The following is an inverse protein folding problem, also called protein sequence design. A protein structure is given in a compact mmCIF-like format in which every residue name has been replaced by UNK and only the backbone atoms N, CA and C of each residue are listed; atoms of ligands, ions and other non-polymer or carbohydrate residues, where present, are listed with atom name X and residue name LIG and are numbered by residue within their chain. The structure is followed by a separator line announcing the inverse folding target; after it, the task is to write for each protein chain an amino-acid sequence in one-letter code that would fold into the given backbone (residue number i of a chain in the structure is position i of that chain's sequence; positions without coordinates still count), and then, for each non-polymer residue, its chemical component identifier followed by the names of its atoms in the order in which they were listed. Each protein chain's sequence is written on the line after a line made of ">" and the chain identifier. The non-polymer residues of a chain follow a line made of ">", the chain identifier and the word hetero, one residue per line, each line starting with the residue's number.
data_IF_228719747207
#
_entry.id   IF_228719747207
#
_cell.length_a   1.000
_cell.length_b   1.000
_cell.length_c   1.000
_cell.angle_alpha   90.00
_cell.angle_beta   90.00
_cell.angle_gamma   90.00
#
_symmetry.space_group_name_H-M   'P 1'
#
loop_
_entity.id
_entity.type
_entity.pdbx_description
1 polymer ?
#
# COMPACT_ATOMS: atom_id res chain seq x y z
N UNK A 1 3.06 23.28 -6.13
CA UNK A 1 2.28 24.52 -6.37
C UNK A 1 0.61 23.67 -5.45
N UNK A 2 0.69 23.98 -3.85
CA UNK A 2 -0.75 23.52 -3.43
C UNK A 2 -1.61 24.72 -3.95
N UNK A 3 -2.69 24.15 -4.62
CA UNK A 3 -4.30 25.06 -4.65
C UNK A 3 -5.04 24.63 -4.06
N UNK A 4 -4.55 25.59 -2.98
CA UNK A 4 -5.56 25.50 -1.55
C UNK A 4 -6.94 26.25 -1.82
N UNK A 5 -7.98 25.50 -2.14
CA UNK A 5 -9.43 26.38 -1.73
C UNK A 5 -9.13 27.45 -1.00
N UNK A 6 -8.43 28.67 -0.88
CA UNK A 6 -8.34 29.39 -0.45
C UNK A 6 -9.18 30.36 -0.94
N UNK A 7 -10.26 31.59 -0.24
CA UNK A 7 -11.13 32.40 -0.73
C UNK A 7 -9.78 33.37 -1.61
N UNK A 8 -8.56 33.06 -1.78
CA UNK A 8 -7.37 34.53 -2.92
C UNK A 8 -7.50 34.56 -4.17
N UNK A 9 -8.79 34.85 -4.44
CA UNK A 9 -8.78 34.62 -6.29
C UNK A 9 -7.45 35.27 -6.87
N UNK A 10 -6.67 34.61 -7.33
CA UNK A 10 -5.46 35.21 -8.52
C UNK A 10 -6.39 35.40 -9.55
N UNK A 11 -6.36 36.31 -9.58
CA UNK A 11 -6.72 37.31 -11.44
C UNK A 11 -6.00 37.02 -12.51
N UNK A 12 -5.37 35.67 -12.55
CA UNK A 12 -4.86 35.64 -13.66
C UNK A 12 -4.69 33.80 -14.73
N UNK A 13 -4.50 33.94 -15.99
CA UNK A 13 -4.26 32.91 -16.32
C UNK A 13 -2.76 32.02 -16.32
N UNK A 14 -2.89 30.83 -15.48
CA UNK A 14 -1.82 30.00 -15.32
C UNK A 14 -2.15 28.61 -16.37
N UNK A 15 -0.69 28.74 -17.12
CA UNK A 15 -0.87 27.33 -18.18
C UNK A 15 -0.06 26.67 -16.99
N UNK A 16 -0.41 25.84 -16.64
CA UNK A 16 -0.03 24.70 -15.53
C UNK A 16 1.52 23.92 -16.50
N UNK A 17 2.72 23.98 -16.04
CA UNK A 17 3.58 23.22 -16.64
C UNK A 17 3.84 21.70 -16.77
N UNK A 18 4.56 21.21 -16.64
CA UNK A 18 5.11 19.22 -16.71
C UNK A 18 5.12 19.23 -15.58
N UNK A 19 4.35 18.63 -14.61
CA UNK A 19 5.13 18.71 -13.04
C UNK A 19 5.92 17.10 -13.21
N UNK A 20 6.84 17.03 -12.77
CA UNK A 20 7.99 16.45 -12.30
C UNK A 20 7.64 16.06 -11.54
N UNK A 21 8.37 14.35 -11.26
CA UNK A 21 8.49 14.09 -10.04
C UNK A 21 9.37 12.69 -10.35
N UNK A 22 10.17 13.05 -9.79
CA UNK A 22 11.63 11.85 -11.35
C UNK A 22 11.35 10.38 -10.18
N UNK A 23 11.32 10.07 -9.04
CA UNK A 23 10.31 8.94 -8.61
C UNK A 23 9.22 8.30 -8.76
N UNK A 24 8.36 9.01 -8.95
CA UNK A 24 7.43 8.43 -9.51
C UNK A 24 6.80 8.38 -10.87
N UNK A 25 7.80 9.24 -11.83
CA UNK A 25 7.90 9.08 -13.34
C UNK A 25 8.64 7.64 -13.89
N UNK A 26 9.31 6.86 -12.72
CA UNK A 26 10.00 5.44 -12.71
C UNK A 26 8.77 4.43 -12.68
N UNK A 27 7.85 4.97 -12.56
CA UNK A 27 6.86 3.72 -12.28
C UNK A 27 6.02 3.44 -13.54
N UNK A 28 5.68 2.13 -13.67
CA UNK A 28 5.09 1.88 -14.57
C UNK A 28 3.64 0.99 -14.60
N UNK A 29 2.56 1.47 -15.12
CA UNK A 29 1.40 1.11 -15.19
C UNK A 29 1.34 -0.48 -15.85
N UNK A 30 0.21 -1.17 -14.84
CA UNK A 30 0.27 -2.79 -15.18
C UNK A 30 -1.28 -3.06 -14.68
N UNK A 31 -1.73 -4.17 -15.32
CA UNK A 31 -3.06 -4.63 -14.98
C UNK A 31 -2.50 -6.17 -14.72
N UNK A 32 -3.06 -6.90 -14.49
CA UNK A 32 -2.62 -8.38 -13.49
C UNK A 32 -3.89 -9.36 -14.49
N UNK A 33 -3.67 -10.53 -14.65
CA UNK A 33 -4.53 -11.33 -15.51
C UNK A 33 -5.75 -11.38 -13.71
N UNK A 34 -5.39 -11.49 -12.84
CA UNK A 34 -6.24 -11.59 -11.82
C UNK A 34 -7.54 -10.11 -12.03
N UNK A 35 -7.10 -9.29 -12.85
CA UNK A 35 -7.94 -7.63 -12.67
C UNK A 35 -7.14 -6.94 -12.20
N UNK A 36 -6.30 -7.11 -12.03
CA UNK A 36 -5.55 -5.59 -10.37
C UNK A 36 -5.54 -4.44 -11.28
N UNK A 37 -5.28 -3.36 -11.49
CA UNK A 37 -4.65 -2.45 -11.79
C UNK A 37 -3.33 -1.81 -10.83
N UNK A 38 -2.20 -1.95 -11.36
CA UNK A 38 -1.31 -1.63 -10.37
C UNK A 38 -0.36 -0.85 -11.15
N UNK A 39 0.54 -0.05 -10.31
CA UNK A 39 2.27 0.46 -10.82
C UNK A 39 3.08 -0.37 -10.11
N UNK A 40 4.59 -0.55 -11.07
CA UNK A 40 5.67 -1.20 -10.07
C UNK A 40 6.88 -0.19 -10.83
N UNK A 41 7.66 0.06 -9.75
CA UNK A 41 9.11 -0.11 -10.06
C UNK A 41 10.04 -1.05 -9.96
N UNK A 42 10.82 -0.79 -10.79
CA UNK A 42 11.96 -2.30 -11.14
C UNK A 42 13.25 -1.33 -10.67
N UNK A 43 14.10 -2.27 -9.38
CA UNK A 43 15.51 -1.59 -9.57
C UNK A 43 16.34 -1.64 -10.14
N UNK A 44 17.33 -0.34 -10.23
CA UNK A 44 18.52 -0.58 -11.61
C UNK A 44 19.29 -1.70 -11.38
N UNK A 45 19.32 -2.09 -10.28
CA UNK A 45 20.30 -3.75 -10.01
C UNK A 45 19.70 -5.22 -10.50
N UNK A 46 18.51 -4.83 -11.02
CA UNK A 46 17.18 -5.98 -11.32
C UNK A 46 18.54 -7.13 -12.19
N UNK A 47 19.12 -6.95 -12.90
CA UNK A 47 19.75 -7.88 -14.13
C UNK A 47 21.08 -8.28 -13.46
N UNK A 48 21.72 -7.80 -11.78
CA UNK A 48 23.17 -8.56 -11.32
C UNK A 48 22.65 -9.99 -11.58
N UNK A 49 21.93 -10.78 -11.31
CA UNK A 49 21.49 -12.34 -11.47
C UNK A 49 21.11 -12.47 -9.69
N UNK A 50 20.86 -11.61 -9.57
CA UNK A 50 20.54 -11.78 -7.56
C UNK A 50 19.08 -11.38 -7.75
N UNK A 51 18.17 -12.12 -6.83
CA UNK A 51 16.97 -12.18 -6.34
C UNK A 51 16.65 -11.09 -5.46
N UNK A 52 15.40 -10.03 -5.66
CA UNK A 52 15.37 -8.47 -5.40
C UNK A 52 14.37 -8.94 -4.03
N UNK A 53 14.08 -7.74 -2.87
CA UNK A 53 13.40 -7.52 -2.21
C UNK A 53 11.83 -7.56 -2.83
N UNK A 54 11.01 -7.77 -3.00
CA UNK A 54 9.41 -7.07 -3.60
C UNK A 54 8.95 -6.19 -1.75
N UNK A 55 8.42 -4.88 -2.25
CA UNK A 55 7.92 -4.24 -0.95
C UNK A 55 6.48 -4.02 -2.43
N UNK A 56 5.08 -4.24 -1.35
CA UNK A 56 3.69 -3.83 -2.09
C UNK A 56 3.46 -2.84 -1.06
N UNK A 57 2.70 -1.99 -2.14
CA UNK A 57 2.19 0.00 -0.80
C UNK A 57 0.69 -0.34 -0.90
N UNK A 58 0.18 -0.69 0.06
CA UNK A 58 -1.84 -0.48 0.16
C UNK A 58 -1.62 0.86 0.54
N UNK A 59 -2.45 1.89 -0.36
CA UNK A 59 -3.08 3.12 -0.47
C UNK A 59 -3.99 3.43 0.61
N UNK A 60 -4.16 4.64 0.93
CA UNK A 60 -5.59 5.06 2.12
C UNK A 60 -6.79 4.89 1.34
N UNK A 61 -7.71 5.29 1.73
CA UNK A 61 -9.30 5.38 1.53
C UNK A 61 -9.23 6.75 0.52
N UNK A 62 -10.13 6.59 -0.33
CA UNK A 62 -9.79 7.92 -1.44
C UNK A 62 -8.93 7.64 -2.41
N UNK A 63 -8.01 7.02 -2.55
CA UNK A 63 -7.15 6.37 -3.48
C UNK A 63 -6.90 5.47 -4.28
N UNK A 64 -8.56 4.86 -4.28
CA UNK A 64 -8.83 3.88 -4.67
C UNK A 64 -9.72 4.30 -5.74
N UNK A 65 -10.13 3.55 -7.07
CA UNK A 65 -11.24 3.79 -7.70
C UNK A 65 -12.49 4.71 -7.61
N UNK A 66 -13.25 5.28 -8.15
CA UNK A 66 -14.62 5.35 -7.70
C UNK A 66 -15.46 5.10 -9.14
N UNK A 67 -16.65 4.17 -9.22
CA UNK A 67 -17.71 3.69 -9.80
C UNK A 67 -16.27 2.75 -10.93
N UNK A 68 -16.52 3.08 -11.98
CA UNK A 68 -15.79 1.99 -13.05
C UNK A 68 -14.90 3.70 -13.52
N UNK A 69 -14.58 4.04 -12.47
CA UNK A 69 -13.08 5.13 -12.79
C UNK A 69 -12.20 4.76 -12.19
N UNK A 70 -10.93 4.27 -12.58
CA UNK A 70 -9.87 3.55 -12.13
C UNK A 70 -8.40 4.64 -12.81
N UNK A 71 -7.65 5.90 -11.94
CA UNK A 71 -6.87 6.70 -12.84
C UNK A 71 -5.50 5.76 -12.78
N UNK A 72 -5.32 4.53 -11.77
CA UNK A 72 -4.38 3.55 -11.53
C UNK A 72 -2.51 4.81 -11.74
N UNK A 73 -3.36 5.84 -10.77
CA UNK A 73 -1.92 7.13 -10.35
C UNK A 73 -2.24 7.71 -9.27
N UNK A 74 -2.92 7.84 -8.33
CA UNK A 74 -3.24 7.99 -7.17
C UNK A 74 -2.56 7.20 -6.05
N UNK A 75 -2.81 6.29 -6.03
CA UNK A 75 -2.14 4.71 -4.64
C UNK A 75 -0.77 4.84 -5.06
N UNK A 76 0.19 5.74 -6.17
CA UNK A 76 1.83 5.31 -5.85
C UNK A 76 1.72 7.30 -4.93
N UNK A 77 1.23 7.96 -5.52
CA UNK A 77 1.60 9.35 -5.22
C UNK A 77 1.30 9.50 -4.12
N UNK A 78 0.05 9.42 -3.21
CA UNK A 78 -0.46 9.72 -2.35
C UNK A 78 0.49 9.67 -0.81
N UNK A 79 0.78 10.61 -0.34
CA UNK A 79 1.38 10.48 1.38
C UNK A 79 3.26 10.05 0.52
N UNK A 80 3.31 9.87 -0.54
CA UNK A 80 4.55 9.81 -1.26
C UNK A 80 4.75 8.14 -1.04
N UNK A 81 3.76 7.52 -0.59
CA UNK A 81 3.67 6.21 -0.07
C UNK A 81 4.63 5.21 -0.95
N UNK A 82 4.49 4.45 -2.30
CA UNK A 82 4.95 3.76 -3.02
C UNK A 82 6.38 4.90 -3.59
N UNK A 83 5.94 6.15 -3.83
CA UNK A 83 6.81 6.65 -4.36
C UNK A 83 8.24 6.36 -3.75
N UNK A 84 8.06 6.57 -2.09
CA UNK A 84 9.18 6.45 -1.09
C UNK A 84 9.87 5.62 -1.31
N UNK A 85 10.01 4.39 -2.03
CA UNK A 85 10.42 3.18 -2.07
C UNK A 85 11.35 2.88 -3.16
N UNK A 86 11.24 4.10 -3.81
CA UNK A 86 11.79 4.02 -5.33
C UNK A 86 13.07 5.00 -5.00
N UNK A 87 13.37 5.69 -4.19
CA UNK A 87 14.20 6.64 -4.00
C UNK A 87 15.49 5.94 -3.66
N UNK A 88 16.43 7.03 -4.26
CA UNK A 88 18.09 6.20 -3.67
C UNK A 88 17.98 5.63 -2.41
N UNK A 89 17.66 6.18 -1.63
CA UNK A 89 18.01 6.20 0.13
C UNK A 89 17.23 4.77 0.71
N UNK A 90 15.83 4.41 -0.04
CA UNK A 90 15.32 3.05 0.62
C UNK A 90 15.62 2.02 -0.53
N UNK A 91 16.09 2.37 -1.93
CA UNK A 91 16.78 1.43 -2.31
C UNK A 91 18.25 0.90 -1.98
N UNK A 92 19.21 1.56 -1.24
CA UNK A 92 20.11 1.13 -0.64
C UNK A 92 20.30 0.31 0.37
N UNK A 93 19.27 0.91 1.06
CA UNK A 93 18.77 0.08 2.44
C UNK A 93 18.05 -1.40 2.12
N UNK A 94 17.49 -1.58 0.94
CA UNK A 94 17.04 -3.01 0.89
C UNK A 94 17.58 -3.61 -0.08
N UNK A 95 18.81 -3.27 -0.76
CA UNK A 95 19.40 -4.08 -1.69
C UNK A 95 19.23 -3.51 -3.14
N UNK A 96 18.55 -2.91 -3.05
CA UNK A 96 17.35 -3.00 -4.97
C UNK A 96 16.03 -3.51 -4.67
N UNK A 97 15.43 -2.98 -4.32
CA UNK A 97 13.93 -3.33 -4.47
C UNK A 97 13.16 -3.42 -5.51
N UNK A 98 12.08 -4.31 -5.62
CA UNK A 98 11.14 -3.83 -6.53
C UNK A 98 9.58 -3.06 -5.74
N UNK A 99 9.31 -2.30 -6.66
CA UNK A 99 7.92 -1.71 -5.74
C UNK A 99 6.92 -1.82 -6.55
N UNK A 100 5.35 -2.47 -6.06
CA UNK A 100 4.30 -2.73 -6.57
C UNK A 100 3.44 -2.11 -5.81
N UNK A 101 2.34 -0.71 -5.79
CA UNK A 101 1.42 -0.08 -5.90
C UNK A 101 0.08 -0.78 -6.63
N UNK A 102 -0.97 -1.75 -5.78
CA UNK A 102 -1.95 -2.00 -6.77
C UNK A 102 -3.12 -0.70 -6.35
N UNK A 103 -3.85 -0.88 -7.18
CA UNK A 103 -5.43 0.01 -6.65
C UNK A 103 -6.12 -0.89 -6.51
N UNK A 104 -7.11 -0.50 -5.28
CA UNK A 104 -8.33 -1.42 -5.22
C UNK A 104 -9.56 -0.38 -6.37
N UNK A 105 -10.35 -0.98 -6.91
CA UNK A 105 -11.42 -0.75 -7.63
C UNK A 105 -12.62 0.45 -6.88
N UNK A 106 -12.18 0.33 -5.84
CA UNK A 106 -12.80 1.65 -4.14
C UNK A 106 -12.46 1.64 -3.58
N UNK A 107 -12.37 0.97 -2.56
CA UNK A 107 -11.54 0.86 -0.71
C UNK A 107 -10.97 -0.46 -0.69
N UNK A 108 -10.63 -0.69 0.06
CA UNK A 108 -10.09 -2.01 0.64
C UNK A 108 -10.56 -2.36 1.71
N UNK A 109 -11.59 -1.81 2.31
CA UNK A 109 -12.65 -2.15 3.03
C UNK A 109 -13.44 -3.07 2.23
N UNK A 110 -13.63 -3.37 1.39
CA UNK A 110 -14.86 -4.74 0.30
C UNK A 110 -13.74 -5.62 0.17
N UNK A 111 -12.26 -5.92 0.37
CA UNK A 111 -11.63 -6.61 0.37
C UNK A 111 -11.98 -8.00 -0.07
N UNK A 112 -13.29 -8.50 1.22
CA UNK A 112 -13.66 -10.41 0.97
C UNK A 112 -14.90 -9.98 -0.17
N UNK A 113 -15.75 -8.95 -0.39
CA UNK A 113 -16.95 -8.92 -0.94
C UNK A 113 -16.67 -8.34 -2.49
N UNK A 114 -15.49 -8.32 -2.95
CA UNK A 114 -15.18 -8.01 -4.11
C UNK A 114 -13.89 -8.92 -4.16
N UNK A 115 -13.27 -9.65 -3.44
CA UNK A 115 -12.09 -10.85 -3.36
C UNK A 115 -10.75 -10.26 -3.91
N UNK A 116 -10.71 -9.27 -3.08
CA UNK A 116 -9.15 -7.91 -3.34
C UNK A 116 -8.20 -9.22 -2.54
N UNK A 117 -8.40 -9.72 -1.45
CA UNK A 117 -7.56 -10.58 -0.99
C UNK A 117 -6.94 -11.42 -1.85
N UNK A 118 -7.61 -12.30 -2.82
CA UNK A 118 -7.29 -13.03 -3.62
C UNK A 118 -6.78 -12.84 -5.01
N UNK A 119 -7.44 -11.88 -5.28
CA UNK A 119 -6.95 -11.12 -6.63
C UNK A 119 -5.48 -10.41 -6.36
N UNK A 120 -5.35 -9.55 -5.63
CA UNK A 120 -4.09 -9.08 -4.93
C UNK A 120 -2.85 -10.28 -5.03
N UNK A 121 -3.16 -11.70 -4.07
CA UNK A 121 -2.10 -12.40 -3.95
C UNK A 121 -2.18 -12.84 -5.23
N UNK A 122 -2.61 -12.97 -6.04
CA UNK A 122 -2.29 -14.10 -7.34
C UNK A 122 -1.86 -12.96 -8.26
N UNK A 123 -2.00 -11.36 -8.27
CA UNK A 123 -1.07 -10.11 -8.87
C UNK A 123 0.35 -10.21 -8.27
N UNK A 124 0.73 -10.36 -6.91
CA UNK A 124 2.04 -10.20 -6.31
C UNK A 124 2.62 -12.05 -6.83
N UNK A 125 2.07 -13.10 -6.94
CA UNK A 125 2.41 -13.99 -7.34
C UNK A 125 3.16 -13.59 -9.16
N UNK A 126 2.33 -13.46 -9.58
CA UNK A 126 2.07 -13.39 -11.19
C UNK A 126 3.26 -12.01 -11.06
N UNK A 127 3.66 -11.28 -10.26
CA UNK A 127 4.69 -10.08 -10.55
C UNK A 127 5.75 -10.81 -10.22
N UNK A 128 5.88 -11.69 -9.27
CA UNK A 128 7.12 -12.17 -8.56
C UNK A 128 8.18 -13.64 -9.77
N UNK A 129 6.89 -13.91 -10.25
CA UNK A 129 6.86 -15.20 -11.69
C UNK A 129 7.64 -14.60 -12.25
N UNK A 130 7.61 -13.33 -12.76
CA UNK A 130 8.17 -12.54 -13.97
C UNK A 130 9.04 -12.01 -13.25
N UNK A 131 9.60 -11.63 -12.57
CA UNK A 131 10.82 -10.57 -11.88
C UNK A 131 11.64 -11.59 -11.24
N UNK A 132 12.77 -11.13 -11.34
CA UNK A 132 13.60 -11.72 -10.02
C UNK A 132 13.27 -11.60 -8.77
N UNK A 133 12.54 -11.58 -8.49
CA UNK A 133 12.10 -11.52 -6.80
C UNK A 133 12.72 -12.77 -6.08
N UNK A 134 12.93 -12.39 -5.34
CA UNK A 134 13.18 -13.11 -3.38
C UNK A 134 12.28 -13.18 -2.76
N UNK A 135 11.19 -14.64 -2.75
CA UNK A 135 10.20 -14.73 -2.58
C UNK A 135 10.02 -14.82 -0.97
N UNK A 136 11.46 -14.88 -0.27
CA UNK A 136 11.51 -15.15 1.38
C UNK A 136 11.57 -13.29 1.56
N UNK A 137 11.67 -12.67 0.61
CA UNK A 137 11.77 -10.80 1.02
C UNK A 137 10.99 -10.01 0.21
N UNK A 138 9.18 -10.52 0.81
CA UNK A 138 8.19 -9.74 -0.19
C UNK A 138 7.54 -9.42 1.33
N UNK A 139 7.71 -8.28 1.55
CA UNK A 139 7.23 -6.91 2.57
C UNK A 139 6.06 -6.48 1.55
N UNK A 140 5.25 -6.03 3.15
CA UNK A 140 4.04 -5.28 2.80
C UNK A 140 3.86 -3.49 3.77
N UNK A 141 3.40 -2.45 3.48
CA UNK A 141 3.47 -1.38 3.60
C UNK A 141 2.04 -1.05 3.33
N UNK A 142 1.80 -0.13 4.52
CA UNK A 142 0.17 0.19 4.03
C UNK A 142 -0.48 1.32 5.18
N UNK A 143 -0.76 2.37 4.64
CA UNK A 143 -1.56 3.20 5.15
C UNK A 143 -3.48 3.42 5.56
N UNK A 144 -3.63 3.73 6.78
CA UNK A 144 -5.40 3.92 7.07
C UNK A 144 -5.30 2.26 6.41
N UNK A 145 -6.84 2.55 4.95
CA UNK A 145 -7.46 1.07 4.85
C UNK A 145 -6.28 0.53 4.18
N UNK A 146 -5.49 1.43 3.81
CA UNK A 146 -4.03 0.06 3.79
C UNK A 146 -3.60 -0.71 4.52
N UNK A 147 -3.26 0.50 5.32
CA UNK A 147 -3.17 -0.30 6.77
C UNK A 147 -3.95 -1.70 7.20
N UNK A 148 -5.42 -1.60 7.35
CA UNK A 148 -6.11 -2.41 6.94
C UNK A 148 -6.09 -3.50 6.19
N UNK A 149 -5.99 -3.38 4.60
CA UNK A 149 -5.33 -4.40 3.90
C UNK A 149 -4.06 -5.58 4.58
N UNK A 150 -3.34 -4.46 4.92
CA UNK A 150 -2.23 -5.12 5.42
C UNK A 150 -2.20 -6.06 6.16
N UNK A 151 -3.05 -5.68 7.23
CA UNK A 151 -3.13 -6.73 8.00
C UNK A 151 -3.87 -8.10 8.02
N UNK A 152 -4.88 -7.55 7.31
CA UNK A 152 -5.74 -8.92 6.32
C UNK A 152 -5.07 -10.17 5.44
N UNK A 153 -3.94 -9.35 4.44
CA UNK A 153 -3.05 -10.15 3.85
C UNK A 153 -2.49 -11.09 4.73
N UNK A 154 -1.88 -10.26 5.62
CA UNK A 154 -1.00 -11.20 6.73
C UNK A 154 -1.58 -12.52 7.55
N UNK A 155 -2.47 -12.12 7.68
CA UNK A 155 -3.84 -13.08 8.73
C UNK A 155 -4.22 -14.12 8.06
N UNK A 156 -4.63 -13.69 6.24
CA UNK A 156 -4.61 -14.88 5.33
C UNK A 156 -3.46 -15.92 4.78
N UNK A 157 -2.54 -14.99 4.89
CA UNK A 157 -1.32 -15.66 4.25
C UNK A 157 -0.04 -15.28 5.13
N UNK A 158 -0.01 -16.25 6.19
CA UNK A 158 0.94 -15.61 7.54
C UNK A 158 2.05 -15.87 6.79
N UNK A 159 2.53 -16.90 6.30
CA UNK A 159 3.86 -17.70 5.63
C UNK A 159 4.24 -17.38 4.54
N UNK A 160 3.24 -16.20 4.04
CA UNK A 160 3.92 -15.43 2.67
C UNK A 160 4.64 -14.43 2.58
N UNK A 161 4.76 -13.74 3.67
CA UNK A 161 5.34 -12.13 4.09
C UNK A 161 6.33 -12.19 5.15
N UNK A 162 7.47 -11.77 4.51
CA UNK A 162 8.29 -11.80 5.52
C UNK A 162 8.47 -10.67 6.75
N UNK A 163 7.87 -9.61 6.45
CA UNK A 163 7.28 -8.98 7.46
C UNK A 163 5.94 -7.60 6.73
N UNK A 164 5.50 -7.30 7.86
CA UNK A 164 5.12 -5.73 7.92
C UNK A 164 4.84 -4.13 8.52
N UNK A 165 4.72 -2.89 7.15
CA UNK A 165 4.74 -2.08 8.80
C UNK A 165 3.60 -0.98 8.25
N UNK A 166 2.84 -0.50 9.02
CA UNK A 166 1.47 0.07 9.00
C UNK A 166 1.46 1.70 8.85
N UNK A 167 0.87 2.67 8.34
CA UNK A 167 0.83 3.96 9.21
C UNK A 167 -0.63 4.05 9.56
N UNK A 168 -1.15 4.35 10.68
CA UNK A 168 -2.56 4.38 11.37
C UNK A 168 -3.30 3.90 10.61
N UNK A 169 -3.25 2.32 10.94
CA UNK A 169 -4.19 1.27 10.28
C UNK A 169 -5.35 1.23 10.48
N UNK A 170 -6.55 1.60 9.83
CA UNK A 170 -8.21 2.03 10.18
C UNK A 170 -8.50 0.40 10.48
N UNK A 171 -8.51 -0.12 11.20
CA UNK A 171 -9.28 -1.37 12.08
C UNK A 171 -10.73 -0.97 12.56
N UNK A 172 -10.62 0.14 13.40
CA UNK A 172 -11.94 0.38 14.00
C UNK A 172 -12.88 1.23 12.96
N UNK A 173 -12.63 1.07 11.48
CA UNK A 173 -13.31 1.49 10.46
C UNK A 173 -13.89 0.41 9.48
N UNK A 174 -13.12 -0.60 9.54
CA UNK A 174 -13.61 -1.55 8.69
C UNK A 174 -14.96 -2.28 8.49
N UNK A 175 -15.78 -2.65 10.00
CA UNK A 175 -16.96 -2.72 10.34
C UNK A 175 -18.35 -2.41 9.75
N UNK A 176 -17.67 -0.58 9.78
CA UNK A 176 -18.80 0.23 9.77
C UNK A 176 -18.48 0.54 8.24
N UNK A 177 -17.58 0.63 7.43
CA UNK A 177 -16.79 0.76 6.25
C UNK A 177 -17.26 -0.81 5.55
N UNK A 178 -18.07 -1.80 5.59
CA UNK A 178 -18.59 -3.03 4.94
C UNK A 178 -17.27 -3.68 4.62
N UNK A 179 -16.27 -3.84 5.43
CA UNK A 179 -15.10 -5.15 5.88
C UNK A 179 -15.23 -5.85 7.23
N UNK A 180 -14.36 -6.44 7.29
CA UNK A 180 -14.41 -7.33 8.36
C UNK A 180 -13.53 -6.85 9.63
N UNK A 181 -14.30 -7.42 10.79
CA UNK A 181 -13.43 -6.30 11.83
C UNK A 181 -12.45 -7.34 12.51
N UNK A 182 -10.88 -6.81 12.83
CA UNK A 182 -9.52 -7.51 12.81
C UNK A 182 -9.82 -8.01 14.46
N UNK A 183 -10.35 -9.32 14.78
CA UNK A 183 -10.52 -9.58 16.09
C UNK A 183 -8.75 -10.11 17.32
N UNK A 184 -8.80 -10.11 18.47
CA UNK A 184 -7.66 -10.83 18.68
C UNK A 184 -7.76 -12.00 18.35
N UNK A 185 -8.23 -13.08 18.22
CA UNK A 185 -8.20 -14.18 17.19
C UNK A 185 -7.06 -14.45 16.05
N UNK A 186 -7.57 -13.23 15.45
CA UNK A 186 -7.05 -13.05 14.04
C UNK A 186 -5.43 -12.73 14.12
N UNK A 187 -5.62 -11.61 15.47
CA UNK A 187 -4.55 -11.05 15.55
C UNK A 187 -3.11 -11.84 16.18
N UNK A 188 -3.57 -13.24 16.67
CA UNK A 188 -2.86 -14.00 16.89
C UNK A 188 -2.42 -15.29 16.23
N UNK A 189 -3.04 -15.20 14.87
CA UNK A 189 -2.31 -15.65 14.01
C UNK A 189 -1.12 -15.56 13.32
N UNK A 190 -0.73 -13.92 13.23
CA UNK A 190 0.41 -13.17 13.14
C UNK A 190 1.67 -12.77 14.12
N UNK A 191 1.49 -13.25 15.31
CA UNK A 191 2.02 -12.92 16.65
C UNK A 191 3.09 -13.43 16.18
N UNK A 192 4.07 -14.02 15.65
CA UNK A 192 5.56 -14.31 15.94
C UNK A 192 6.11 -13.14 14.01
N UNK A 193 4.94 -12.63 13.73
CA UNK A 193 5.45 -11.77 12.35
C UNK A 193 6.11 -10.42 12.91
N UNK A 194 6.95 -9.84 12.37
CA UNK A 194 7.73 -8.83 11.69
C UNK A 194 6.73 -8.00 11.56
N UNK A 195 6.37 -6.44 12.99
CA UNK A 195 5.73 -5.78 12.36
C UNK A 195 5.93 -4.38 12.73
N UNK A 196 5.68 -3.58 12.36
CA UNK A 196 6.37 -2.05 12.55
C UNK A 196 5.12 -1.44 11.98
N UNK A 197 4.47 -0.35 13.29
CA UNK A 197 3.55 0.21 13.39
C UNK A 197 3.67 2.20 14.06
N UNK A 198 3.37 2.69 13.36
CA UNK A 198 3.35 3.97 13.12
C UNK A 198 2.00 4.49 13.38
N UNK A 199 1.50 5.75 14.55
CA UNK A 199 0.51 5.98 14.82
C UNK A 199 0.21 7.45 16.00
N UNK A 200 -0.33 8.32 15.34
CA UNK A 200 -0.64 9.55 16.13
C UNK A 200 -0.94 9.58 17.25
N UNK A 201 -0.85 9.54 18.46
CA UNK A 201 -2.18 8.84 19.59
C UNK A 201 -2.97 9.79 19.98
N UNK A 202 -2.99 11.38 19.31
CA UNK A 202 -4.17 12.30 19.20
C UNK A 202 -4.70 11.74 17.21
N UNK A 203 -4.57 10.86 16.66
CA UNK A 203 -5.31 10.83 15.29
C UNK A 203 -6.61 11.33 15.72
N UNK A 204 -6.93 12.16 14.53
CA UNK A 204 -8.61 12.86 14.91
C UNK A 204 -9.64 11.92 13.99
N UNK A 205 -8.67 11.17 12.89
CA UNK A 205 -9.46 10.24 12.38
C UNK A 205 -9.55 8.87 12.74
N UNK A 206 -8.32 8.16 12.86
CA UNK A 206 -8.36 6.39 13.40
C UNK A 206 -7.87 6.60 14.64
N UNK A 207 -8.59 6.12 15.65
CA UNK A 207 -8.21 6.31 16.81
C UNK A 207 -7.29 5.08 17.28
N UNK A 208 -6.42 5.38 17.82
CA UNK A 208 -5.19 5.12 18.66
C UNK A 208 -5.27 3.71 19.20
N UNK A 209 -6.44 3.87 20.23
CA UNK A 209 -6.22 3.43 21.15
C UNK A 209 -7.46 2.10 20.94
N UNK A 210 -8.59 1.95 19.79
CA UNK A 210 -8.88 1.29 18.77
C UNK A 210 -7.60 0.44 18.00
N UNK A 211 -7.06 0.71 17.52
CA UNK A 211 -6.28 0.42 16.19
C UNK A 211 -4.81 0.21 17.18
N UNK A 212 -3.90 0.64 16.84
CA UNK A 212 -2.32 0.45 17.13
C UNK A 212 -2.59 -0.33 18.29
N UNK A 213 -2.80 -0.01 19.39
CA UNK A 213 -2.53 0.62 21.12
C UNK A 213 -3.19 -1.04 21.06
N UNK A 214 -4.44 -1.19 20.81
CA UNK A 214 -5.13 -2.45 20.91
C UNK A 214 -4.38 -4.16 20.34
N UNK A 215 -3.81 -3.46 18.85
CA UNK A 215 -3.14 -4.44 18.44
C UNK A 215 -1.42 -5.18 19.44
N UNK A 216 -0.91 -3.70 19.78
CA UNK A 216 0.50 -3.84 20.49
C UNK A 216 -0.14 -4.34 21.79
N UNK A 217 -1.13 -4.79 22.74
CA UNK A 217 -1.82 -5.23 23.73
C UNK A 217 -2.16 -6.69 23.79
N UNK A 218 -2.35 -7.19 22.29
CA UNK A 218 -2.77 -8.46 21.86
C UNK A 218 -1.51 -9.00 21.40
N UNK A 219 -0.33 -8.88 20.65
CA UNK A 219 0.50 -9.27 20.36
C UNK A 219 2.18 -9.28 21.15
#
# INVERSE_FOLDING_TARGET
>A
MKTGAGTHGFFGIYKQGKIVDEEADKFVAAKSKSGVNYQYFKPVNKDDGKKHPLIIWFHGNGEGGYKDYQNNVSQKLANRGAVAFAEDKAQKIFGGAYVVAPQADDTWYNNYSKGYIKSVKAMIDEFASENNVDKNRIYIFGASAGGYMSFRMMIEYPDYFAAFSTSAAALDKAAISGGVATTAQDLMKIRNKPLWMVHAQNDPTISYENTSKRVYDVL
#
